data_IF_618999333263
#
_entry.id   IF_618999333263
#
_cell.length_a   1.000
_cell.length_b   1.000
_cell.length_c   1.000
_cell.angle_alpha   90.00
_cell.angle_beta   90.00
_cell.angle_gamma   90.00
#
_symmetry.space_group_name_H-M   'P 1'
#
loop_
_entity.id
_entity.type
_entity.pdbx_description
1 polymer ?
#
# COMPACT_ATOMS: atom_id res chain seq x y z
N UNK A 1 17.68 -5.28 -24.07
CA UNK A 1 16.93 -4.24 -22.83
C UNK A 1 18.83 -3.67 -22.88
N UNK A 2 19.71 -4.17 -22.67
CA UNK A 2 20.78 -3.60 -21.93
C UNK A 2 21.41 -2.98 -23.57
N UNK A 3 21.59 -3.03 -24.79
CA UNK A 3 21.77 -3.20 -26.18
C UNK A 3 20.96 -1.72 -26.28
N UNK A 4 19.24 -1.44 -26.27
CA UNK A 4 18.72 -0.68 -26.29
C UNK A 4 18.80 0.51 -25.18
N UNK A 5 19.42 0.56 -24.13
CA UNK A 5 19.53 1.41 -23.26
C UNK A 5 21.10 1.98 -23.65
N UNK A 6 21.78 1.27 -24.12
CA UNK A 6 23.51 1.79 -24.31
C UNK A 6 23.45 2.06 -25.28
N UNK A 7 23.37 1.67 -26.49
CA UNK A 7 23.05 2.04 -27.62
C UNK A 7 21.98 2.27 -28.42
N UNK A 8 20.57 2.40 -27.62
CA UNK A 8 19.59 2.75 -28.79
C UNK A 8 18.79 2.52 -29.99
N UNK A 9 18.19 2.63 -30.67
CA UNK A 9 17.27 1.77 -31.70
C UNK A 9 17.87 3.18 -33.03
N UNK A 10 18.12 2.68 -34.71
CA UNK A 10 18.45 3.78 -35.07
C UNK A 10 17.27 3.06 -36.69
N UNK A 11 16.71 3.72 -36.29
CA UNK A 11 15.41 4.13 -37.40
C UNK A 11 15.44 5.63 -38.31
N UNK A 12 15.31 5.00 -39.67
CA UNK A 12 15.34 6.52 -40.31
C UNK A 12 16.86 7.27 -40.44
N UNK A 13 18.04 7.06 -39.79
CA UNK A 13 18.96 7.60 -39.74
C UNK A 13 18.89 8.26 -38.27
N UNK A 14 17.43 8.27 -37.80
CA UNK A 14 17.99 8.41 -36.29
C UNK A 14 18.14 8.12 -35.20
N UNK A 15 18.85 8.16 -34.20
CA UNK A 15 19.03 6.88 -33.18
C UNK A 15 18.03 7.55 -31.68
N UNK A 16 17.18 6.63 -31.62
CA UNK A 16 16.56 6.80 -30.72
C UNK A 16 16.78 6.09 -29.42
N UNK A 17 16.92 6.90 -28.42
CA UNK A 17 17.65 6.29 -26.75
C UNK A 17 16.75 6.15 -25.94
N UNK A 18 16.80 5.29 -24.94
CA UNK A 18 15.77 4.53 -24.20
C UNK A 18 16.23 4.89 -22.85
N UNK A 19 15.22 5.79 -22.48
CA UNK A 19 14.64 5.15 -20.81
C UNK A 19 13.84 3.96 -19.94
N UNK A 20 14.52 3.35 -19.63
CA UNK A 20 13.76 2.11 -18.91
C UNK A 20 13.52 2.68 -17.76
N UNK A 21 12.32 2.24 -17.22
CA UNK A 21 11.78 2.19 -15.90
C UNK A 21 10.85 1.14 -15.54
N UNK A 22 10.56 0.79 -14.79
CA UNK A 22 10.16 -0.78 -13.74
C UNK A 22 9.54 -0.49 -13.03
N UNK A 23 7.84 -0.31 -12.81
CA UNK A 23 6.64 -1.01 -11.56
C UNK A 23 6.31 -2.36 -11.60
N UNK A 24 5.94 -2.94 -10.23
CA UNK A 24 5.51 -3.77 -10.22
C UNK A 24 5.05 -4.28 -8.73
N UNK A 25 4.17 -5.37 -8.73
CA UNK A 25 3.86 -5.24 -7.30
C UNK A 25 5.11 -5.81 -6.68
N UNK A 26 5.11 -5.76 -5.17
CA UNK A 26 6.41 -6.00 -4.72
C UNK A 26 6.76 -7.06 -4.69
N UNK A 27 6.63 -8.57 -4.77
CA UNK A 27 6.92 -9.87 -4.78
C UNK A 27 7.67 -10.09 -5.97
N UNK A 28 7.44 -8.96 -7.36
CA UNK A 28 7.69 -9.37 -8.29
C UNK A 28 8.58 -8.70 -8.46
N UNK A 29 8.65 -7.17 -8.02
CA UNK A 29 9.94 -6.51 -7.63
C UNK A 29 11.00 -6.88 -6.69
N UNK A 30 10.76 -7.13 -5.55
CA UNK A 30 11.98 -7.90 -4.86
C UNK A 30 12.72 -9.21 -5.83
N UNK A 31 12.11 -9.80 -6.43
CA UNK A 31 12.81 -10.94 -7.37
C UNK A 31 13.85 -10.50 -8.23
N UNK A 32 13.06 -9.62 -8.95
CA UNK A 32 13.82 -8.81 -10.22
C UNK A 32 15.02 -7.95 -9.73
N UNK A 33 15.01 -7.73 -8.33
CA UNK A 33 15.66 -7.00 -7.67
C UNK A 33 17.26 -7.59 -6.65
N UNK A 34 16.50 -8.98 -6.79
CA UNK A 34 17.77 -9.84 -6.13
C UNK A 34 17.07 -9.96 -4.47
N UNK A 35 16.56 -9.01 -3.87
CA UNK A 35 16.32 -8.70 -2.59
C UNK A 35 15.28 -10.13 -2.00
N UNK A 36 15.27 -9.86 -0.15
CA UNK A 36 15.19 -10.61 0.06
C UNK A 36 13.45 -10.21 0.37
N UNK A 37 12.98 -11.77 0.71
CA UNK A 37 11.23 -11.82 0.69
C UNK A 37 10.79 -10.47 1.87
N UNK A 38 9.51 -9.85 1.26
CA UNK A 38 8.68 -8.48 2.43
C UNK A 38 8.92 -8.73 3.77
N UNK A 39 9.27 -9.76 4.57
CA UNK A 39 9.22 -10.13 6.15
C UNK A 39 10.53 -10.69 6.55
N UNK A 40 12.06 -9.97 5.86
CA UNK A 40 13.12 -9.91 6.28
C UNK A 40 13.74 -8.48 6.96
N UNK A 41 14.47 -8.39 7.71
CA UNK A 41 14.90 -7.28 8.73
C UNK A 41 14.87 -5.88 7.61
N UNK A 42 15.71 -6.16 6.50
CA UNK A 42 15.93 -5.44 5.42
C UNK A 42 14.80 -5.62 4.99
N UNK A 43 13.35 -4.71 4.66
CA UNK A 43 12.69 -5.18 3.73
C UNK A 43 12.64 -4.19 2.63
N UNK A 44 13.24 -2.63 3.06
CA UNK A 44 12.96 -1.79 1.47
C UNK A 44 13.87 -1.98 0.73
N UNK A 45 13.69 -1.79 -0.35
CA UNK A 45 14.32 -1.79 -1.64
C UNK A 45 15.26 -0.33 -2.10
N UNK A 46 14.93 0.78 -1.20
CA UNK A 46 15.54 2.33 -1.64
C UNK A 46 16.25 2.93 -0.75
N UNK A 47 16.41 2.25 0.62
CA UNK A 47 16.91 2.90 1.73
C UNK A 47 16.91 1.60 2.33
N UNK A 48 18.21 1.89 3.69
CA UNK A 48 18.72 0.97 4.62
C UNK A 48 18.36 0.41 5.21
N UNK A 49 16.50 0.94 6.04
CA UNK A 49 15.94 0.60 7.17
C UNK A 49 15.85 -0.62 7.45
N UNK A 50 15.97 -0.87 8.53
CA UNK A 50 15.74 -2.72 9.31
C UNK A 50 14.10 -2.00 10.40
N UNK A 51 13.70 -3.27 10.56
CA UNK A 51 12.51 -3.81 11.15
C UNK A 51 12.47 -2.61 12.59
N UNK A 52 14.13 -3.18 12.86
CA UNK A 52 14.33 -2.17 14.19
C UNK A 52 14.02 -0.96 14.47
N UNK A 53 14.67 -0.28 13.79
CA UNK A 53 15.00 1.00 13.17
C UNK A 53 13.16 1.64 12.85
N UNK A 54 12.45 1.02 12.39
CA UNK A 54 11.00 1.49 12.78
C UNK A 54 10.27 1.92 13.70
N UNK A 55 11.07 2.01 14.68
CA UNK A 55 10.32 2.49 16.29
C UNK A 55 11.20 3.58 16.82
N UNK A 56 12.20 4.03 16.00
CA UNK A 56 12.89 5.03 15.99
C UNK A 56 11.92 6.69 15.90
N UNK A 57 10.79 6.44 15.41
CA UNK A 57 10.35 7.56 14.73
C UNK A 57 10.61 8.02 13.61
N UNK A 58 11.62 8.03 13.11
CA UNK A 58 12.63 8.49 11.96
C UNK A 58 11.76 8.31 10.42
N UNK A 59 10.70 9.04 10.22
CA UNK A 59 9.86 8.90 8.88
C UNK A 59 11.04 9.64 7.75
N UNK A 60 12.12 9.84 8.01
CA UNK A 60 12.61 10.95 7.14
C UNK A 60 14.10 9.73 6.24
N UNK A 61 13.78 8.64 5.89
CA UNK A 61 14.45 7.73 5.15
C UNK A 61 14.16 7.96 3.97
N UNK A 62 15.43 8.73 3.05
CA UNK A 62 15.47 8.76 1.88
C UNK A 62 16.10 7.84 0.97
N UNK A 63 15.50 7.94 -0.05
CA UNK A 63 15.99 6.95 -0.85
C UNK A 63 17.77 6.78 -0.98
N UNK A 64 18.53 6.11 -1.04
CA UNK A 64 20.66 6.17 -0.01
C UNK A 64 20.89 4.78 -1.40
N UNK A 65 19.95 4.07 -1.90
CA UNK A 65 20.45 2.78 -2.47
C UNK A 65 21.05 3.29 -3.86
N UNK A 66 22.02 2.67 -4.33
CA UNK A 66 22.79 2.62 -5.47
C UNK A 66 22.52 1.17 -6.50
N UNK A 67 21.96 1.37 -7.65
CA UNK A 67 21.87 -0.34 -8.56
C UNK A 67 23.18 -0.59 -8.98
N UNK A 68 24.47 0.01 -8.88
CA UNK A 68 25.69 -0.69 -9.04
C UNK A 68 26.01 -1.52 -7.44
N UNK A 69 25.97 -0.35 -6.55
CA UNK A 69 26.20 -0.64 -5.31
C UNK A 69 25.45 -2.00 -4.42
N UNK A 70 24.49 -2.22 -5.06
CA UNK A 70 22.97 -2.93 -4.48
C UNK A 70 23.66 -4.29 -3.60
N UNK A 71 24.47 -5.34 -4.09
CA UNK A 71 25.00 -6.11 -3.01
C UNK A 71 26.19 -6.19 -2.56
N UNK A 72 26.18 -4.62 -1.95
CA UNK A 72 26.37 -4.02 -0.61
C UNK A 72 25.87 -4.15 0.37
N UNK A 73 24.43 -3.39 0.19
CA UNK A 73 23.93 -3.34 1.17
C UNK A 73 22.58 -4.61 1.71
N UNK A 74 22.19 -4.71 3.08
CA UNK A 74 21.72 -5.54 3.44
C UNK A 74 20.15 -5.52 2.73
N UNK A 75 20.13 -7.12 2.65
CA UNK A 75 18.87 -7.59 1.82
C UNK A 75 18.85 -8.21 0.76
N UNK A 76 20.00 -7.60 -0.37
CA UNK A 76 20.08 -7.97 -1.96
C UNK A 76 21.10 -9.06 -2.27
N UNK A 77 20.58 -10.08 -2.07
CA UNK A 77 21.43 -11.62 -2.12
C UNK A 77 22.02 -11.71 -3.40
N UNK A 78 21.52 -11.64 -4.39
CA UNK A 78 21.64 -11.84 -6.05
C UNK A 78 21.34 -10.54 -6.62
N UNK A 79 22.31 -10.42 -7.84
CA UNK A 79 22.66 -9.18 -9.04
C UNK A 79 20.65 -8.92 -9.28
N UNK A 80 20.55 -7.86 -9.46
CA UNK A 80 19.09 -8.04 -10.05
C UNK A 80 19.28 -7.61 -11.57
N UNK A 81 18.18 -8.85 -12.24
CA UNK A 81 17.62 -9.04 -13.41
C UNK A 81 17.78 -8.18 -14.14
N UNK A 82 17.30 -6.57 -13.93
CA UNK A 82 17.35 -5.76 -14.55
C UNK A 82 18.36 -4.47 -14.56
N UNK A 83 19.45 -4.82 -14.18
CA UNK A 83 20.55 -3.96 -13.33
C UNK A 83 20.93 -2.91 -14.30
N UNK A 84 20.63 -2.75 -15.55
CA UNK A 84 20.41 -1.49 -16.33
C UNK A 84 19.64 -0.51 -15.74
N UNK A 85 18.90 -0.70 -15.05
CA UNK A 85 17.87 0.40 -14.85
C UNK A 85 18.25 0.87 -13.43
N UNK A 86 18.54 2.04 -13.24
CA UNK A 86 18.34 2.62 -12.25
C UNK A 86 18.03 2.58 -11.10
N UNK A 87 18.20 2.59 -9.91
CA UNK A 87 16.98 2.31 -8.82
C UNK A 87 15.92 3.13 -8.47
N UNK A 88 16.15 4.57 -9.46
CA UNK A 88 15.55 5.58 -9.11
C UNK A 88 14.45 5.75 -10.08
N UNK A 89 14.53 4.64 -11.11
CA UNK A 89 13.95 4.45 -12.19
C UNK A 89 12.76 3.21 -11.65
N UNK A 90 12.91 2.89 -10.82
CA UNK A 90 12.21 1.66 -9.96
C UNK A 90 11.19 2.22 -8.82
N UNK A 91 9.99 2.20 -9.37
CA UNK A 91 9.06 3.15 -9.05
C UNK A 91 7.90 2.46 -8.46
N UNK A 92 7.56 2.80 -7.97
CA UNK A 92 6.30 2.20 -6.80
C UNK A 92 5.41 2.07 -7.21
N UNK A 93 4.58 0.67 -7.22
CA UNK A 93 3.28 1.10 -7.71
C UNK A 93 1.97 1.54 -6.97
N UNK A 94 1.26 2.65 -7.34
CA UNK A 94 0.26 2.98 -6.63
C UNK A 94 -0.74 2.01 -6.49
N UNK A 95 -1.41 1.47 -7.09
CA UNK A 95 -2.57 0.55 -7.09
C UNK A 95 -2.14 -0.25 -5.71
N UNK A 96 -0.84 -1.48 -5.61
CA UNK A 96 -0.53 -2.19 -4.66
C UNK A 96 -0.53 -1.29 -3.60
N UNK A 97 0.04 -0.32 -3.10
CA UNK A 97 -0.30 0.48 -2.16
C UNK A 97 -1.35 0.81 -1.59
N UNK A 98 -2.20 1.37 -2.44
CA UNK A 98 -3.91 1.34 -2.11
C UNK A 98 -4.22 0.08 -1.92
N UNK A 99 -3.81 -1.07 -2.42
CA UNK A 99 -4.37 -2.56 -2.07
C UNK A 99 -4.40 -3.11 -1.12
N UNK A 100 -2.68 -2.64 -0.62
CA UNK A 100 -2.23 -3.26 0.66
C UNK A 100 -2.61 -2.76 1.99
N UNK A 101 -2.81 -0.96 2.46
CA UNK A 101 -2.92 -0.70 3.01
C UNK A 101 -4.49 -0.13 3.01
N UNK A 102 -5.81 -0.53 2.29
CA UNK A 102 -6.80 -0.79 2.59
C UNK A 102 -6.85 -1.97 3.19
N UNK A 103 -6.03 -3.42 3.35
CA UNK A 103 -6.29 -4.94 3.32
C UNK A 103 -6.14 -4.23 5.20
N UNK A 104 -4.91 -3.54 5.66
CA UNK A 104 -4.94 -2.93 7.00
C UNK A 104 -5.60 -1.98 7.50
N UNK A 105 -5.97 -1.25 7.17
CA UNK A 105 -7.90 -0.56 7.42
C UNK A 105 -8.63 -1.27 7.66
N UNK A 106 -9.26 -2.25 6.69
CA UNK A 106 -9.98 -3.48 7.04
C UNK A 106 -10.02 -4.20 7.86
N UNK A 107 -8.99 -4.75 7.89
CA UNK A 107 -8.47 -5.28 9.47
C UNK A 107 -8.45 -5.03 10.40
N UNK A 108 -8.51 -4.27 10.50
CA UNK A 108 -8.16 -3.29 12.08
C UNK A 108 -9.96 -3.67 12.55
N UNK A 109 -11.17 -3.24 11.42
CA UNK A 109 -12.40 -3.04 11.97
C UNK A 109 -12.63 -4.76 12.31
N UNK A 110 -12.58 -5.43 11.43
CA UNK A 110 -12.42 -7.36 11.76
C UNK A 110 -11.94 -7.71 12.71
N UNK A 111 -11.00 -7.43 13.45
CA UNK A 111 -10.19 -7.63 14.38
C UNK A 111 -10.94 -7.08 15.76
N UNK A 112 -11.61 -5.61 15.82
CA UNK A 112 -12.12 -5.50 16.73
C UNK A 112 -13.45 -6.03 17.29
N UNK A 113 -13.71 -5.85 15.77
CA UNK A 113 -15.36 -6.48 16.29
C UNK A 113 -15.35 -8.05 16.82
N UNK A 114 -14.23 -8.60 16.38
CA UNK A 114 -13.85 -10.27 16.92
C UNK A 114 -13.59 -10.06 18.17
N UNK A 115 -12.48 -9.18 18.85
CA UNK A 115 -12.10 -9.11 20.33
C UNK A 115 -12.82 -8.32 20.97
N UNK A 116 -14.42 -7.70 20.60
CA UNK A 116 -15.38 -7.05 20.96
C UNK A 116 -16.50 -8.47 21.46
N UNK A 117 -16.09 -9.34 20.82
CA UNK A 117 -17.39 -10.83 20.81
C UNK A 117 -18.01 -9.92 20.16
N UNK A 118 -18.38 -8.92 19.03
CA UNK A 118 -19.47 -8.29 18.41
C UNK A 118 -19.34 -9.10 16.78
N UNK A 119 -18.72 -10.03 16.55
CA UNK A 119 -18.28 -10.42 15.54
C UNK A 119 -19.23 -11.78 15.16
N UNK A 120 -20.69 -11.86 15.47
CA UNK A 120 -21.83 -12.92 15.46
C UNK A 120 -22.47 -12.50 14.07
N UNK A 121 -23.37 -13.33 13.62
CA UNK A 121 -24.07 -13.26 12.49
C UNK A 121 -25.01 -12.29 12.30
N UNK A 122 -25.01 -11.23 12.99
CA UNK A 122 -26.08 -10.20 12.92
C UNK A 122 -25.21 -9.01 12.16
N UNK A 123 -23.62 -9.14 13.05
CA UNK A 123 -23.09 -8.21 12.81
C UNK A 123 -22.50 -8.71 11.19
N UNK A 124 -21.79 -9.50 11.10
CA UNK A 124 -21.60 -9.91 9.25
C UNK A 124 -22.82 -9.33 8.32
N UNK A 125 -24.60 -10.05 8.38
CA UNK A 125 -25.50 -9.47 7.87
C UNK A 125 -25.45 -8.13 7.88
N UNK A 126 -25.24 -6.67 8.87
CA UNK A 126 -25.28 -5.45 8.52
C UNK A 126 -23.70 -5.23 7.85
N UNK A 127 -22.68 -5.88 7.94
CA UNK A 127 -21.41 -5.67 6.84
C UNK A 127 -22.26 -5.58 5.79
N UNK A 128 -22.82 -7.21 5.39
CA UNK A 128 -23.15 -7.43 3.68
C UNK A 128 -23.98 -6.72 3.19
N UNK A 129 -25.03 -5.77 4.31
CA UNK A 129 -26.06 -5.51 3.89
C UNK A 129 -25.27 -4.20 3.32
N UNK A 130 -24.98 -2.99 4.20
CA UNK A 130 -23.85 -2.15 3.94
C UNK A 130 -22.58 -2.36 2.53
N UNK A 131 -22.20 -3.27 2.46
CA UNK A 131 -21.49 -3.44 1.41
C UNK A 131 -22.43 -3.83 -0.31
N UNK A 132 -23.66 -4.45 -0.24
CA UNK A 132 -24.39 -4.42 -1.03
C UNK A 132 -25.14 -3.06 -1.16
N UNK A 133 -25.44 -1.91 0.07
CA UNK A 133 -25.83 -0.40 -0.37
C UNK A 133 -24.76 0.26 -1.19
N UNK A 134 -23.59 -0.05 -1.05
CA UNK A 134 -22.37 0.60 -1.95
C UNK A 134 -22.16 0.00 -2.99
N UNK A 135 -23.15 -1.15 -3.43
CA UNK A 135 -22.72 -1.92 -4.78
C UNK A 135 -21.28 -2.71 -4.44
N UNK A 136 -21.04 -3.16 -3.37
CA UNK A 136 -19.75 -4.37 -3.29
C UNK A 136 -20.21 -5.86 -3.16
N UNK A 137 -19.87 -6.30 -4.07
CA UNK A 137 -20.22 -8.05 -3.67
C UNK A 137 -19.60 -8.24 -2.58
N UNK A 138 -20.44 -8.84 -1.54
CA UNK A 138 -19.27 -9.20 -0.41
C UNK A 138 -20.04 -10.34 0.58
N UNK A 139 -19.43 -11.50 0.72
CA UNK A 139 -19.85 -12.52 1.30
C UNK A 139 -19.00 -13.29 2.84
N UNK A 140 -19.49 -13.71 3.52
CA UNK A 140 -18.84 -14.60 4.77
C UNK A 140 -18.87 -15.65 4.26
N UNK A 141 -17.86 -16.80 4.63
CA UNK A 141 -18.02 -18.46 5.08
C UNK A 141 -17.04 -19.25 5.76
N UNK A 142 -17.17 -19.56 6.16
CA UNK A 142 -16.00 -20.93 7.21
C UNK A 142 -15.73 -22.37 5.90
N UNK A 143 -14.56 -22.15 5.53
CA UNK A 143 -13.76 -23.49 5.47
C UNK A 143 -13.79 -24.66 6.20
N UNK A 144 -14.61 -25.34 5.45
CA UNK A 144 -14.58 -26.96 5.89
C UNK A 144 -13.61 -27.46 7.08
N UNK A 145 -13.96 -27.76 8.49
CA UNK A 145 -12.91 -28.31 9.59
C UNK A 145 -12.01 -26.73 10.14
N UNK A 146 -12.58 -25.24 9.70
CA UNK A 146 -11.89 -24.38 10.32
C UNK A 146 -13.18 -23.57 10.94
N UNK A 147 -12.74 -22.63 12.39
CA UNK A 147 -13.56 -21.97 13.12
C UNK A 147 -13.07 -20.87 12.61
N UNK A 148 -12.32 -20.45 11.62
CA UNK A 148 -11.93 -18.71 11.31
C UNK A 148 -13.05 -18.74 10.28
N UNK A 149 -13.53 -17.23 10.10
CA UNK A 149 -14.75 -17.05 9.40
C UNK A 149 -13.34 -16.08 8.04
N UNK A 150 -13.80 -16.62 6.49
CA UNK A 150 -13.07 -15.96 5.52
C UNK A 150 -14.58 -15.11 5.09
N UNK A 151 -13.70 -14.20 4.23
CA UNK A 151 -15.02 -13.46 2.89
C UNK A 151 -14.05 -13.30 2.00
N UNK A 152 -14.88 -12.51 1.18
CA UNK A 152 -14.37 -11.41 -0.63
C UNK A 152 -13.58 -10.75 -0.35
N UNK A 153 -12.68 -11.70 -1.26
CA UNK A 153 -11.35 -10.64 -1.60
C UNK A 153 -12.12 -9.16 -2.47
N UNK A 154 -11.42 -8.27 -2.26
CA UNK A 154 -11.83 -7.02 -2.94
C UNK A 154 -11.16 -6.59 -3.74
N UNK A 155 -12.16 -6.33 -5.22
CA UNK A 155 -10.38 -5.56 -6.05
C UNK A 155 -10.16 -4.18 -5.63
N UNK A 156 -9.62 -3.87 -6.91
CA UNK A 156 -9.29 -2.57 -6.52
C UNK A 156 -10.35 -1.58 -6.21
N UNK A 157 -11.54 -1.03 -7.13
CA UNK A 157 -12.79 -0.37 -7.81
C UNK A 157 -13.61 -0.32 -6.29
N UNK A 158 -13.58 -1.74 -5.87
CA UNK A 158 -14.47 -2.10 -4.75
C UNK A 158 -14.24 -1.46 -3.32
N UNK A 159 -12.55 -2.13 -3.14
CA UNK A 159 -11.81 -1.01 -2.04
C UNK A 159 -12.04 -0.10 -2.25
N UNK A 160 -12.11 0.58 -2.62
CA UNK A 160 -12.18 2.48 -2.87
C UNK A 160 -13.63 2.72 -2.65
N UNK A 161 -14.23 2.20 -3.16
CA UNK A 161 -16.19 2.55 -2.73
C UNK A 161 -16.64 2.01 -1.34
N UNK A 162 -15.33 1.05 -0.83
CA UNK A 162 -15.56 0.63 0.39
C UNK A 162 -14.99 1.75 1.74
N UNK A 163 -13.70 2.44 0.90
CA UNK A 163 -12.95 3.33 1.58
C UNK A 163 -13.57 4.77 1.58
N UNK A 164 -14.66 5.24 0.77
CA UNK A 164 -15.37 6.20 0.34
C UNK A 164 -16.62 6.03 1.26
N UNK A 165 -17.03 5.00 1.20
CA UNK A 165 -18.68 4.93 1.85
C UNK A 165 -19.38 4.34 2.42
N UNK A 166 -18.57 3.38 3.02
CA UNK A 166 -18.75 2.36 3.64
C UNK A 166 -19.56 2.71 5.13
N UNK A 167 -20.86 2.71 5.78
CA UNK A 167 -21.01 3.46 7.25
C UNK A 167 -20.66 2.15 8.35
N UNK A 168 -19.27 3.01 8.44
CA UNK A 168 -18.19 2.53 9.76
C UNK A 168 -19.93 2.43 11.45
N UNK A 169 -20.46 3.46 11.49
CA UNK A 169 -21.33 3.69 12.20
C UNK A 169 -22.76 2.97 12.00
N UNK A 170 -23.20 1.71 11.71
CA UNK A 170 -23.77 0.57 11.74
C UNK A 170 -23.00 -0.58 12.29
N UNK A 171 -21.55 -0.86 12.49
CA UNK A 171 -21.34 -1.91 13.39
C UNK A 171 -20.02 -1.16 14.46
N UNK A 172 -19.94 0.13 14.60
CA UNK A 172 -19.17 0.83 15.58
C UNK A 172 -19.93 1.64 16.44
N UNK A 173 -19.38 2.19 17.58
CA UNK A 173 -19.86 3.27 18.54
C UNK A 173 -19.92 4.41 17.64
N UNK A 174 -20.51 5.51 17.80
CA UNK A 174 -20.21 6.52 17.17
C UNK A 174 -18.88 7.50 17.10
N UNK A 175 -18.42 7.48 18.58
CA UNK A 175 -17.19 8.06 18.82
C UNK A 175 -16.13 7.29 17.88
N UNK A 176 -15.80 5.86 17.89
CA UNK A 176 -14.93 4.98 17.48
C UNK A 176 -15.24 4.87 15.74
N UNK A 177 -16.48 4.81 15.50
CA UNK A 177 -16.57 4.87 14.14
C UNK A 177 -16.31 6.28 13.07
N UNK A 178 -16.00 7.78 14.31
CA UNK A 178 -15.60 8.67 13.46
C UNK A 178 -13.98 8.93 13.45
N UNK A 179 -13.52 8.01 14.69
CA UNK A 179 -11.87 8.15 14.84
C UNK A 179 -11.32 7.53 12.97
N UNK A 180 -11.85 6.36 12.98
CA UNK A 180 -11.72 5.31 11.47
C UNK A 180 -12.18 6.33 10.30
N UNK A 181 -13.30 6.43 10.21
CA UNK A 181 -13.66 7.09 9.58
C UNK A 181 -12.71 8.26 8.92
N UNK A 182 -11.97 9.40 9.88
CA UNK A 182 -10.84 10.08 9.45
C UNK A 182 -9.77 9.42 9.50
N UNK A 183 -9.27 8.46 9.51
CA UNK A 183 -8.51 7.66 8.92
C UNK A 183 -8.62 7.26 7.96
N UNK A 184 -9.94 6.44 6.97
CA UNK A 184 -10.52 6.25 5.93
C UNK A 184 -10.06 7.55 4.78
N UNK A 185 -10.69 8.74 5.26
CA UNK A 185 -10.62 9.71 4.41
C UNK A 185 -9.63 10.56 4.15
N UNK A 186 -8.78 10.74 5.16
CA UNK A 186 -7.46 11.28 4.89
C UNK A 186 -6.72 10.21 4.13
N UNK A 187 -6.66 8.87 4.39
CA UNK A 187 -5.82 8.33 3.01
C UNK A 187 -6.69 7.69 2.19
N UNK A 188 -7.58 8.34 1.82
CA UNK A 188 -8.45 8.61 0.55
C UNK A 188 -8.02 9.35 -0.38
N UNK A 189 -7.76 10.39 0.35
CA UNK A 189 -7.41 11.64 0.10
C UNK A 189 -6.27 11.44 -0.84
N UNK A 190 -5.05 11.24 0.43
CA UNK A 190 -3.67 11.36 -0.15
C UNK A 190 -3.46 9.88 -1.18
N UNK A 191 -4.30 8.81 -1.57
CA UNK A 191 -4.12 7.93 -2.29
C UNK A 191 -5.21 8.82 -3.72
N UNK A 192 -5.84 10.11 -3.65
CA UNK A 192 -6.24 10.74 -4.94
C UNK A 192 -5.07 11.83 -5.39
N UNK A 193 -4.56 12.19 -4.33
CA UNK A 193 -3.29 13.54 -4.09
C UNK A 193 -2.02 12.87 -5.11
N UNK A 194 -1.72 11.34 -4.68
CA UNK A 194 -0.36 10.60 -5.45
C UNK A 194 -0.83 10.46 -6.53
N UNK A 195 -2.03 10.27 -7.14
CA UNK A 195 -2.23 10.65 -8.57
C UNK A 195 -2.63 11.38 -9.10
N UNK A 196 -2.46 12.64 -8.36
CA UNK A 196 -2.39 13.45 -9.19
C UNK A 196 -1.17 14.20 -9.49
N UNK A 197 -0.99 14.42 -11.60
CA UNK A 197 0.59 14.71 -11.69
C UNK A 197 1.42 15.96 -11.13
N UNK A 198 0.74 17.13 -11.00
CA UNK A 198 1.02 18.44 -11.09
C UNK A 198 0.92 18.88 -9.10
N UNK A 199 0.69 17.47 -8.28
CA UNK A 199 0.40 18.07 -6.93
C UNK A 199 1.38 17.99 -6.46
N UNK A 200 1.25 19.10 -5.22
CA UNK A 200 2.50 19.42 -4.05
C UNK A 200 3.22 18.76 -3.56
N UNK A 201 4.49 18.76 -3.99
CA UNK A 201 5.25 17.58 -2.69
C UNK A 201 5.21 17.47 -1.57
N UNK A 202 5.62 18.97 -1.62
CA UNK A 202 5.96 19.16 -0.21
C UNK A 202 4.25 18.81 1.11
N UNK A 203 3.49 19.58 0.65
CA UNK A 203 1.80 19.28 0.63
C UNK A 203 1.94 17.59 0.53
N UNK A 204 2.10 17.09 -0.40
CA UNK A 204 1.72 15.68 0.32
C UNK A 204 2.78 14.97 1.26
N UNK A 205 4.23 15.27 1.36
CA UNK A 205 4.90 14.95 2.38
C UNK A 205 4.20 15.33 3.93
N UNK A 206 3.85 16.33 4.39
CA UNK A 206 3.35 17.01 5.46
C UNK A 206 1.78 16.46 5.88
N UNK A 207 0.72 15.56 4.38
CA UNK A 207 -0.86 14.73 4.48
C UNK A 207 -0.38 13.50 4.65
N UNK A 208 0.94 12.85 4.96
CA UNK A 208 0.86 11.87 4.65
C UNK A 208 1.98 11.20 6.00
N UNK A 209 2.61 12.04 6.46
CA UNK A 209 2.78 12.31 7.91
C UNK A 209 2.15 12.80 8.99
N UNK A 210 1.17 13.36 8.57
CA UNK A 210 0.00 13.74 9.64
C UNK A 210 -1.31 12.72 9.00
N UNK A 211 -1.00 11.83 8.58
CA UNK A 211 -1.75 10.69 8.20
C UNK A 211 -1.09 9.39 8.84
N UNK A 212 0.23 9.56 9.02
CA UNK A 212 0.94 8.23 9.50
C UNK A 212 0.58 8.68 11.16
N UNK A 213 1.07 9.95 12.10
CA UNK A 213 0.69 10.26 13.16
C UNK A 213 -0.65 10.05 13.41
N UNK A 214 -1.68 9.98 12.50
CA UNK A 214 -3.29 9.54 13.33
C UNK A 214 -3.57 8.25 13.07
N UNK A 215 -2.71 7.66 12.30
CA UNK A 215 -2.66 6.03 12.25
C UNK A 215 -2.30 5.40 13.30
N UNK A 216 -0.62 6.03 14.02
CA UNK A 216 -0.16 5.22 15.13
C UNK A 216 -1.00 5.87 16.55
N UNK A 217 -2.20 6.50 16.38
CA UNK A 217 -2.42 6.84 17.49
C UNK A 217 -2.69 5.99 18.57
N UNK A 218 -1.84 6.42 20.21
CA UNK A 218 -1.58 5.35 20.86
C UNK A 218 -3.19 5.05 21.60
N UNK A 219 -3.24 3.75 22.25
CA UNK A 219 -4.22 3.80 23.64
C UNK A 219 -3.87 4.58 24.50
N UNK A 220 -5.09 5.68 24.87
CA UNK A 220 -5.40 6.72 26.00
C UNK A 220 -6.04 5.94 27.22
N UNK A 221 -4.94 6.18 28.81
CA UNK A 221 -4.95 6.14 29.40
C UNK A 221 -6.39 7.37 30.46
N UNK A 222 -7.66 7.06 30.16
CA UNK A 222 -8.25 8.09 30.54
C UNK A 222 -8.11 8.35 32.31
N UNK A 223 -7.69 9.96 32.47
CA UNK A 223 -7.51 10.17 33.93
C UNK A 223 -8.84 10.01 34.93
N UNK A 224 -7.96 8.75 36.41
CA UNK A 224 -8.97 8.63 37.21
C UNK A 224 -10.48 7.72 37.10
N UNK A 225 -9.67 6.63 35.97
CA UNK A 225 -10.66 5.90 35.43
C UNK A 225 -10.16 4.66 35.16
N UNK A 226 -10.42 3.34 35.14
CA UNK A 226 -9.68 2.06 34.64
C UNK A 226 -10.03 1.95 33.74
N UNK A 227 -10.21 3.10 32.64
CA UNK A 227 -10.69 2.30 31.66
C UNK A 227 -10.61 3.29 30.21
N UNK A 228 -9.31 2.82 29.67
CA UNK A 228 -8.40 2.63 28.15
C UNK A 228 -9.44 3.15 27.03
N UNK A 229 -9.21 4.29 26.26
CA UNK A 229 -9.75 4.80 25.34
C UNK A 229 -8.58 3.95 24.09
N UNK A 230 -9.27 3.47 23.23
CA UNK A 230 -8.46 2.32 22.45
C UNK A 230 -7.96 3.30 21.20
N UNK A 231 -6.67 3.33 20.77
CA UNK A 231 -5.90 4.06 19.65
C UNK A 231 -6.26 3.00 18.27
N UNK A 232 -5.53 3.43 17.00
CA UNK A 232 -5.67 2.98 15.68
C UNK A 232 -4.36 1.59 15.68
N UNK A 233 -3.34 2.28 15.22
CA UNK A 233 -2.18 1.17 15.08
C UNK A 233 -0.91 1.18 16.09
N UNK A 234 0.07 0.34 16.33
CA UNK A 234 1.16 0.47 16.63
C UNK A 234 2.11 0.67 15.73
N UNK A 235 2.87 0.85 16.34
CA UNK A 235 4.16 1.08 15.26
C UNK A 235 4.50 -0.15 14.60
N UNK A 236 4.46 -1.26 14.86
CA UNK A 236 4.39 -2.53 14.75
C UNK A 236 3.67 -2.81 13.58
N UNK A 237 2.42 -2.20 13.39
CA UNK A 237 1.66 -2.25 12.03
C UNK A 237 2.30 -1.57 10.99
N UNK A 238 3.31 -1.02 11.05
CA UNK A 238 3.69 -0.33 9.71
C UNK A 238 4.65 -1.68 8.57
N UNK A 239 3.53 -1.67 7.73
CA UNK A 239 4.14 -2.50 6.33
C UNK A 239 4.95 -1.68 5.61
N UNK A 240 6.10 -2.87 4.48
CA UNK A 240 6.41 -2.00 3.83
C UNK A 240 5.84 -1.10 2.49
N UNK A 241 4.62 -1.32 2.45
CA UNK A 241 3.47 -0.16 1.67
C UNK A 241 3.22 1.09 2.40
N UNK A 242 3.37 1.06 3.63
CA UNK A 242 2.65 2.07 4.76
C UNK A 242 4.37 2.89 4.68
N UNK A 243 5.18 2.51 4.86
CA UNK A 243 7.16 2.62 4.79
C UNK A 243 7.14 3.31 3.89
N UNK A 244 7.28 2.29 2.17
CA UNK A 244 7.45 3.57 1.00
C UNK A 244 5.74 4.39 0.85
N UNK A 245 5.15 4.31 0.98
CA UNK A 245 3.93 5.50 1.08
C UNK A 245 5.18 6.77 1.95
N UNK A 246 4.75 6.67 2.65
CA UNK A 246 5.46 7.78 4.05
C UNK A 246 6.99 8.42 3.43
N UNK A 247 7.82 7.04 3.37
CA UNK A 247 9.37 7.87 3.16
C UNK A 247 9.75 8.01 1.73
N UNK A 248 8.92 7.37 0.99
CA UNK A 248 10.04 7.56 -0.73
C UNK A 248 8.74 7.76 -1.53
N UNK A 249 7.14 8.25 -1.48
CA UNK A 249 6.37 8.36 -2.61
C UNK A 249 7.04 10.26 -2.84
N UNK A 250 7.22 10.93 -2.29
CA UNK A 250 7.11 12.00 -2.34
C UNK A 250 8.22 12.49 -3.02
N UNK A 251 9.63 11.72 -2.49
CA UNK A 251 11.26 11.57 -3.68
C UNK A 251 10.88 11.07 -5.26
N UNK A 252 9.80 10.18 -5.62
CA UNK A 252 9.66 9.98 -6.47
C UNK A 252 8.10 10.43 -7.55
N UNK A 253 7.98 11.44 -6.60
CA UNK A 253 7.16 12.29 -7.54
C UNK A 253 7.84 13.45 -7.42
N UNK A 254 8.89 13.50 -7.24
CA UNK A 254 10.18 15.00 -6.99
C UNK A 254 10.65 14.34 -8.50
N UNK A 255 11.47 13.29 -7.96
CA UNK A 255 11.77 12.15 -9.30
C UNK A 255 11.25 12.53 -10.67
N UNK A 256 10.19 12.22 -10.54
CA UNK A 256 9.21 11.80 -12.14
C UNK A 256 8.28 12.06 -12.46
N UNK A 257 8.65 13.91 -11.85
CA UNK A 257 7.31 15.00 -11.85
C UNK A 257 6.40 15.45 -13.29
N UNK A 258 7.73 14.91 -14.28
CA UNK A 258 6.92 15.41 -15.61
C UNK A 258 6.25 14.39 -16.31
N UNK A 259 5.82 13.11 -15.82
CA UNK A 259 5.54 12.14 -15.80
C UNK A 259 3.93 11.88 -15.17
N UNK A 260 4.09 11.74 -13.40
CA UNK A 260 3.18 11.59 -12.34
C UNK A 260 3.37 10.13 -12.10
N UNK A 261 3.01 9.83 -10.71
CA UNK A 261 2.99 8.47 -10.51
C UNK A 261 2.31 7.51 -11.06
N UNK A 262 1.08 7.88 -11.88
CA UNK A 262 0.05 7.32 -12.28
C UNK A 262 0.43 6.61 -13.67
N UNK A 263 1.75 7.64 -14.55
CA UNK A 263 2.31 6.87 -15.42
C UNK A 263 2.52 5.15 -14.98
N UNK A 264 3.22 5.20 -14.16
CA UNK A 264 3.46 3.88 -13.52
C UNK A 264 2.90 2.90 -13.18
N UNK A 265 1.83 3.27 -12.75
CA UNK A 265 0.29 2.23 -12.06
C UNK A 265 0.39 0.75 -13.00
N UNK A 266 0.62 0.02 -12.38
CA UNK A 266 0.31 -1.56 -12.96
C UNK A 266 -0.95 -1.50 -13.37
N UNK A 267 -2.51 -0.85 -12.86
CA UNK A 267 -3.85 -1.48 -13.08
C UNK A 267 -3.84 -1.47 -14.41
N UNK A 268 -3.19 -1.05 -15.59
CA UNK A 268 -3.69 -1.74 -16.74
C UNK A 268 -3.22 -3.26 -17.02
N UNK A 269 -2.34 -3.45 -16.21
CA UNK A 269 -1.66 -4.81 -16.58
C UNK A 269 -3.13 -5.92 -15.97
N UNK A 270 -3.26 -5.43 -14.58
CA UNK A 270 -4.31 -6.20 -13.73
C UNK A 270 -5.91 -6.17 -14.50
N UNK A 271 -6.05 -5.18 -14.86
CA UNK A 271 -6.96 -4.97 -15.86
C UNK A 271 -7.39 -5.96 -16.86
N UNK A 272 -6.35 -6.35 -17.45
CA UNK A 272 -5.92 -7.37 -18.82
C UNK A 272 -6.08 -8.60 -18.21
N UNK A 273 -5.50 -8.82 -17.10
CA UNK A 273 -5.13 -10.24 -16.73
C UNK A 273 -6.72 -10.30 -15.73
N UNK A 274 -7.79 -9.56 -15.24
CA UNK A 274 -8.85 -10.09 -14.83
C UNK A 274 -9.65 -10.35 -16.12
N UNK A 275 -9.64 -9.19 -17.17
CA UNK A 275 -10.21 -10.02 -18.62
C UNK A 275 -10.39 -11.12 -18.78
N UNK A 276 -9.10 -11.72 -19.12
CA UNK A 276 -8.58 -12.51 -19.66
C UNK A 276 -9.04 -13.90 -18.90
N UNK A 277 -8.98 -13.72 -17.40
CA UNK A 277 -9.58 -15.26 -16.39
C UNK A 277 -11.16 -15.22 -16.77
N UNK A 278 -11.73 -13.70 -17.01
CA UNK A 278 -13.48 -14.24 -16.62
C UNK A 278 -13.85 -14.17 -18.23
N UNK A 279 -12.76 -14.71 -19.18
CA UNK A 279 -13.08 -15.22 -20.77
C UNK A 279 -13.10 -16.84 -20.63
N UNK A 280 -12.16 -17.38 -19.62
CA UNK A 280 -11.95 -18.56 -19.88
C UNK A 280 -12.96 -19.26 -19.02
N UNK A 281 -14.38 -20.23 -19.65
CA UNK A 281 -15.21 -20.81 -18.49
C UNK A 281 -14.53 -21.81 -18.25
N UNK A 282 -14.14 -21.85 -16.58
CA UNK A 282 -13.81 -22.75 -16.14
C UNK A 282 -15.17 -24.01 -15.63
#
# INVERSE_FOLDING_TARGET
LDDLKNYGLKIDEIVWKFELYFSSDWKFLSICLGFNAANSNFFCPWCQISKHGQNNNQTNWKISKEIEKINEYPGHNKRPLFYMISLNNWVPDELHIMLRIWDRLWSLVISELKESNQFDDVCRKEIMQEMSRISVNFQFWKEHGADAWNHTSLMGDDKLKVLKNFNLGRILPPTRAKKIRELWNRFNQIYFNLKTKDYDVQQFQFEVEDWLELFLTPDRIIPNSNRIEKGLYSPSSITPYIHVLVCHISEFMEIHQKWGMKAFSCAPVEKKNHQQVSFLPI
#
